data_IF_309983286285
#
_entry.id   IF_309983286285
#
_cell.length_a   1.000
_cell.length_b   1.000
_cell.length_c   1.000
_cell.angle_alpha   90.00
_cell.angle_beta   90.00
_cell.angle_gamma   90.00
#
_symmetry.space_group_name_H-M   'P 1'
#
loop_
_entity.id
_entity.type
_entity.pdbx_description
1 polymer ?
#
# COMPACT_ATOMS: atom_id res chain seq x y z
N UNK A 1 40.31 22.31 -26.19
CA UNK A 1 39.07 22.28 -25.12
C UNK A 1 38.87 20.78 -24.49
N UNK A 2 39.21 21.30 -22.88
CA UNK A 2 38.84 20.37 -21.49
C UNK A 2 37.45 20.96 -21.17
N UNK A 3 36.90 19.98 -21.34
CA UNK A 3 36.00 19.76 -20.29
C UNK A 3 35.67 18.70 -19.23
N UNK A 4 35.54 19.39 -17.74
CA UNK A 4 35.23 18.06 -17.34
C UNK A 4 33.92 17.87 -16.25
N UNK A 5 33.36 16.92 -15.86
CA UNK A 5 32.26 16.59 -15.75
C UNK A 5 32.04 15.77 -14.61
N UNK A 6 30.98 16.10 -13.78
CA UNK A 6 31.01 14.99 -12.49
C UNK A 6 29.37 14.67 -12.43
N UNK A 7 29.33 13.32 -11.58
CA UNK A 7 27.85 12.71 -11.71
C UNK A 7 28.06 11.75 -10.54
N UNK A 8 27.15 11.78 -9.91
CA UNK A 8 26.82 10.98 -8.63
C UNK A 8 25.56 10.44 -8.63
N UNK A 9 25.27 8.98 -8.18
CA UNK A 9 24.11 8.36 -8.17
C UNK A 9 23.69 8.20 -6.90
N UNK A 10 22.60 8.74 -6.62
CA UNK A 10 22.18 8.80 -5.31
C UNK A 10 21.19 7.32 -5.32
N UNK A 11 21.19 6.83 -4.33
CA UNK A 11 20.29 4.89 -4.08
C UNK A 11 19.38 5.92 -3.56
N UNK A 12 18.35 5.74 -3.87
CA UNK A 12 16.67 5.50 -2.87
C UNK A 12 16.58 4.10 -2.35
N UNK A 13 15.57 3.56 -1.76
CA UNK A 13 15.10 2.92 -1.03
C UNK A 13 14.72 1.57 -2.38
N UNK A 14 14.98 0.27 -1.63
CA UNK A 14 14.65 -0.50 -2.29
C UNK A 14 13.57 -1.12 -2.61
N UNK A 15 12.99 -2.41 -3.64
CA UNK A 15 11.71 -2.46 -3.75
C UNK A 15 10.63 -3.14 -2.61
N UNK A 16 9.70 -2.78 -2.38
CA UNK A 16 8.27 -3.46 -1.66
C UNK A 16 8.24 -4.77 -1.68
N UNK A 17 8.96 -5.50 -1.13
CA UNK A 17 8.41 -6.95 -1.72
C UNK A 17 7.88 -7.92 -0.47
N UNK A 18 6.46 -7.94 -0.13
CA UNK A 18 5.98 -8.73 0.74
C UNK A 18 6.28 -9.86 1.17
N UNK A 19 6.42 -10.55 1.96
CA UNK A 19 6.15 -11.85 2.33
C UNK A 19 5.04 -12.80 1.71
N UNK A 20 5.36 -13.79 0.95
CA UNK A 20 4.03 -14.77 0.59
C UNK A 20 3.10 -15.17 1.40
N UNK A 21 3.78 -15.76 3.11
CA UNK A 21 2.68 -16.46 3.94
C UNK A 21 2.04 -15.15 4.55
N UNK A 22 2.72 -14.06 4.95
CA UNK A 22 2.45 -12.46 5.63
C UNK A 22 1.18 -12.11 4.73
N UNK A 23 1.77 -12.27 3.14
CA UNK A 23 0.91 -11.39 2.72
C UNK A 23 -0.84 -12.35 2.00
N UNK A 24 -0.58 -13.30 2.00
CA UNK A 24 -1.71 -14.49 1.94
C UNK A 24 -2.45 -14.83 3.42
N UNK A 25 -1.59 -14.62 4.59
CA UNK A 25 -2.35 -14.85 5.86
C UNK A 25 -3.23 -13.33 6.16
N UNK A 26 -2.53 -11.82 5.47
CA UNK A 26 -3.21 -10.56 5.70
C UNK A 26 -4.54 -10.68 4.77
N UNK A 27 -4.14 -11.11 3.14
CA UNK A 27 -5.58 -11.87 2.46
C UNK A 27 -6.52 -12.83 2.81
N UNK A 28 -6.33 -13.75 3.90
CA UNK A 28 -7.32 -14.23 4.80
C UNK A 28 -8.16 -13.18 5.39
N UNK A 29 -7.46 -12.39 6.19
CA UNK A 29 -8.02 -11.83 7.52
C UNK A 29 -8.82 -10.45 6.20
N UNK A 30 -7.71 -9.98 5.54
CA UNK A 30 -9.12 -9.03 4.95
C UNK A 30 -10.43 -9.64 4.06
N UNK A 31 -10.56 -11.25 3.80
CA UNK A 31 -11.42 -11.34 3.54
C UNK A 31 -12.03 -11.78 4.25
N UNK A 32 -11.88 -11.88 5.78
CA UNK A 32 -12.71 -11.82 5.89
C UNK A 32 -13.70 -10.26 6.80
N UNK A 33 -13.31 -9.66 6.79
CA UNK A 33 -13.23 -7.72 6.90
C UNK A 33 -14.35 -7.20 5.87
N UNK A 34 -13.88 -7.53 4.42
CA UNK A 34 -14.75 -7.09 3.50
C UNK A 34 -15.51 -7.97 2.77
N UNK A 35 -15.14 -8.97 2.39
CA UNK A 35 -15.76 -10.45 1.84
C UNK A 35 -14.58 -10.54 0.86
N UNK A 36 -14.82 -11.82 -0.01
CA UNK A 36 -13.76 -12.33 -1.04
C UNK A 36 -13.96 -11.45 -2.26
N UNK A 37 -14.83 -10.93 -2.41
CA UNK A 37 -14.95 -10.05 -3.98
C UNK A 37 -14.19 -8.76 -3.45
N UNK A 38 -14.48 -7.97 -2.32
CA UNK A 38 -13.59 -7.01 -2.31
C UNK A 38 -11.70 -7.35 -2.11
N UNK A 39 -11.03 -8.43 -1.81
CA UNK A 39 -9.79 -8.60 -1.84
C UNK A 39 -9.45 -9.15 -3.42
N UNK A 40 -8.88 -8.33 -3.64
CA UNK A 40 -7.74 -9.00 -4.93
C UNK A 40 -6.09 -8.90 -4.84
N UNK A 41 -5.03 -9.42 -5.24
CA UNK A 41 -4.07 -9.61 -5.70
C UNK A 41 -3.87 -8.67 -6.56
N UNK A 42 -2.38 -7.78 -6.67
CA UNK A 42 -2.64 -6.57 -7.75
C UNK A 42 -1.18 -6.36 -8.12
N UNK A 43 -0.81 -5.78 -9.16
CA UNK A 43 0.26 -5.94 -9.69
C UNK A 43 0.95 -4.90 -9.28
N UNK A 44 2.78 -5.19 -9.20
CA UNK A 44 3.50 -4.32 -8.56
C UNK A 44 3.21 -2.86 -8.90
N UNK A 45 3.43 -2.02 -8.28
CA UNK A 45 3.21 -0.35 -8.58
C UNK A 45 4.23 0.17 -8.76
N UNK A 46 4.29 1.47 -9.46
CA UNK A 46 5.94 2.09 -9.91
C UNK A 46 6.06 3.05 -8.73
N UNK A 47 5.27 3.26 -7.67
CA UNK A 47 5.37 4.28 -5.87
C UNK A 47 6.67 3.21 -4.99
N UNK A 48 6.94 3.77 -4.79
CA UNK A 48 8.34 3.25 -4.16
C UNK A 48 8.40 3.92 -2.90
N UNK A 49 8.34 3.11 -1.67
CA UNK A 49 8.40 3.39 0.20
C UNK A 49 9.56 2.92 0.74
N UNK A 50 9.54 3.39 1.97
CA UNK A 50 10.87 3.65 2.97
C UNK A 50 10.16 2.29 3.75
N UNK A 51 9.21 1.64 4.24
CA UNK A 51 8.60 0.73 4.54
C UNK A 51 9.40 -0.61 3.92
N UNK A 52 10.29 -0.72 2.94
CA UNK A 52 11.44 -1.73 2.19
C UNK A 52 12.05 -2.06 3.48
N UNK A 53 13.04 -0.51 3.79
CA UNK A 53 13.73 -1.15 5.21
C UNK A 53 13.09 -1.96 6.13
N UNK A 54 12.10 -2.15 6.77
CA UNK A 54 11.48 -2.76 7.34
C UNK A 54 11.53 -4.31 7.09
N UNK A 55 10.38 -4.04 5.65
CA UNK A 55 9.63 -6.04 5.12
C UNK A 55 10.97 -6.51 5.04
N UNK A 56 12.04 -6.08 4.31
CA UNK A 56 13.40 -6.77 3.77
C UNK A 56 13.95 -7.10 4.86
N UNK A 57 13.81 -6.81 6.86
CA UNK A 57 14.83 -7.48 8.13
C UNK A 57 13.62 -8.73 8.58
N UNK A 58 12.81 -8.62 8.37
CA UNK A 58 11.30 -9.30 8.81
C UNK A 58 10.42 -9.31 8.34
N UNK A 59 9.48 -10.72 8.19
CA UNK A 59 8.27 -11.36 7.48
C UNK A 59 7.13 -9.90 7.54
N UNK A 60 6.58 -9.55 6.30
CA UNK A 60 5.97 -8.35 6.75
C UNK A 60 4.89 -8.37 5.10
N UNK A 61 3.76 -7.98 5.17
CA UNK A 61 3.42 -7.22 3.92
C UNK A 61 2.70 -6.06 4.43
N UNK A 62 3.15 -5.29 3.34
CA UNK A 62 2.72 -3.74 2.95
C UNK A 62 1.15 -4.09 1.98
N UNK A 63 0.14 -3.57 1.91
CA UNK A 63 -1.39 -3.74 1.44
C UNK A 63 -1.89 -2.42 1.05
N UNK A 64 -2.73 -2.38 -0.41
CA UNK A 64 -2.73 -1.10 -0.68
C UNK A 64 -4.39 -1.30 0.18
N UNK A 65 -5.20 -0.16 0.77
CA UNK A 65 -6.41 -0.09 1.10
C UNK A 65 -6.92 0.64 0.13
N UNK A 66 -8.01 0.27 -0.34
CA UNK A 66 -8.93 0.92 -1.22
C UNK A 66 -9.90 2.19 -0.78
N UNK A 67 -9.41 3.37 -1.12
CA UNK A 67 -9.83 4.75 -0.24
C UNK A 67 -10.44 5.38 -1.33
N UNK A 68 -10.65 4.90 -2.61
CA UNK A 68 -11.18 5.99 -3.79
C UNK A 68 -13.15 6.08 -3.48
N UNK A 69 -13.29 7.08 -4.24
CA UNK A 69 -14.97 7.05 -4.16
C UNK A 69 -15.27 6.07 -4.72
N UNK A 70 -16.90 5.43 -4.43
CA UNK A 70 -17.25 4.94 -5.66
C UNK A 70 -18.36 6.19 -6.28
N UNK A 71 -18.95 5.64 -7.64
CA UNK A 71 -19.40 6.02 -8.75
C UNK A 71 -19.99 7.61 -8.94
N UNK A 72 -20.78 7.88 -7.42
CA UNK A 72 -21.31 8.87 -6.99
C UNK A 72 -20.45 10.20 -6.96
N UNK A 73 -18.68 10.22 -6.57
CA UNK A 73 -18.44 11.06 -6.57
C UNK A 73 -18.17 12.01 -7.58
N UNK A 74 -18.80 13.61 -7.72
CA UNK A 74 -18.62 14.37 -8.38
C UNK A 74 -17.20 14.71 -8.69
N UNK A 75 -16.13 14.06 -7.75
CA UNK A 75 -14.48 14.22 -8.01
C UNK A 75 -14.11 13.86 -9.50
N UNK A 76 -12.84 13.96 -10.43
CA UNK A 76 -12.96 13.82 -11.38
C UNK A 76 -11.85 12.76 -11.09
N UNK A 77 -11.88 11.63 -11.70
CA UNK A 77 -10.55 10.31 -11.90
C UNK A 77 -9.53 11.34 -11.49
N UNK A 78 -9.29 12.51 -12.52
CA UNK A 78 -7.85 13.28 -12.01
C UNK A 78 -7.57 13.47 -11.08
N UNK A 79 -8.33 14.11 -9.93
CA UNK A 79 -8.49 14.24 -8.98
C UNK A 79 -7.98 13.15 -7.72
N UNK A 80 -8.01 11.59 -8.08
CA UNK A 80 -7.33 10.46 -6.93
C UNK A 80 -6.37 10.69 -7.32
N UNK A 81 -5.09 10.81 -7.38
CA UNK A 81 -3.71 10.53 -7.66
C UNK A 81 -3.30 11.02 -6.58
N UNK A 82 -2.63 10.02 -5.64
CA UNK A 82 -1.83 10.38 -4.96
C UNK A 82 -0.68 11.52 -5.33
N UNK A 83 -0.25 12.30 -4.55
CA UNK A 83 0.45 14.12 -4.22
C UNK A 83 0.06 14.67 -5.75
N UNK A 84 -1.33 14.82 -5.58
CA UNK A 84 -2.25 15.71 -6.20
C UNK A 84 -2.35 16.47 -5.32
N UNK A 85 -2.92 18.00 -5.83
CA UNK A 85 -3.14 19.16 -4.82
C UNK A 85 -4.25 18.80 -4.61
N UNK A 86 -5.37 18.41 -5.01
CA UNK A 86 -7.11 17.78 -5.16
C UNK A 86 -7.31 16.83 -4.66
N UNK A 87 -5.74 16.00 -4.26
CA UNK A 87 -6.18 14.31 -3.60
C UNK A 87 -7.27 14.58 -2.10
N UNK A 88 -8.00 13.89 -2.85
CA UNK A 88 -9.33 13.21 -1.42
C UNK A 88 -9.80 11.84 -1.60
N UNK A 89 -9.99 11.40 -0.48
CA UNK A 89 -10.15 9.64 -0.48
C UNK A 89 -12.12 9.79 0.44
N UNK A 90 -11.95 8.83 0.17
CA UNK A 90 -13.36 8.06 0.98
C UNK A 90 -12.87 7.81 2.50
N UNK A 91 -13.49 8.58 3.36
CA UNK A 91 -12.89 8.23 5.04
C UNK A 91 -13.66 6.70 5.21
N UNK A 92 -14.48 6.39 4.74
CA UNK A 92 -15.28 4.38 5.40
C UNK A 92 -13.95 3.60 5.28
N UNK A 93 -12.97 4.10 4.03
CA UNK A 93 -11.67 3.24 4.30
C UNK A 93 -11.21 3.21 5.64
N UNK A 94 -10.83 4.10 6.62
CA UNK A 94 -10.57 4.52 7.75
C UNK A 94 -10.90 2.98 8.61
N UNK A 95 -11.88 3.02 8.72
CA UNK A 95 -12.65 1.67 9.83
C UNK A 95 -12.24 0.69 9.51
N UNK A 96 -12.14 0.32 8.11
CA UNK A 96 -11.39 -1.14 7.31
C UNK A 96 -9.87 -1.17 7.38
N UNK A 97 -9.23 -0.07 7.78
CA UNK A 97 -7.97 -0.09 7.84
C UNK A 97 -7.43 -0.69 9.04
N UNK A 98 -8.40 -0.24 10.36
CA UNK A 98 -8.30 0.12 11.85
C UNK A 98 -8.84 -1.51 11.88
N UNK A 99 -9.91 -2.42 11.50
CA UNK A 99 -10.06 -3.59 11.95
C UNK A 99 -9.20 -4.17 11.06
N UNK A 100 -8.16 -4.55 10.12
CA UNK A 100 -7.89 -5.15 9.25
C UNK A 100 -6.48 -5.28 10.37
N UNK A 101 -5.89 -4.22 11.10
CA UNK A 101 -4.62 -4.51 11.68
C UNK A 101 -5.25 -4.90 13.15
N UNK A 102 -6.35 -4.84 13.95
CA UNK A 102 -6.51 -5.11 14.82
C UNK A 102 -6.85 -6.39 14.70
N UNK A 103 -7.21 -7.20 13.79
CA UNK A 103 -7.94 -8.81 13.55
C UNK A 103 -6.33 -9.18 13.32
N UNK A 104 -5.50 -8.42 12.50
CA UNK A 104 -4.15 -9.55 12.45
C UNK A 104 -3.42 -9.40 13.59
N UNK A 105 -3.56 -8.20 14.77
CA UNK A 105 -2.66 -8.11 16.20
C UNK A 105 -3.51 -9.67 16.84
N UNK A 106 -4.81 -9.13 16.75
CA UNK A 106 -4.98 -10.20 17.90
C UNK A 106 -5.05 -12.08 17.26
N UNK A 107 -5.04 -11.94 16.40
CA UNK A 107 -4.87 -13.65 15.34
C UNK A 107 -3.51 -13.72 15.42
N UNK A 108 -2.43 -13.01 15.38
CA UNK A 108 -0.44 -12.91 15.96
C UNK A 108 -0.34 -13.27 17.34
N UNK A 109 -1.32 -12.27 18.36
CA UNK A 109 -1.05 -12.17 19.59
C UNK A 109 -1.41 -13.13 20.35
N UNK A 110 -2.20 -13.96 20.18
CA UNK A 110 -3.41 -15.36 20.89
C UNK A 110 -2.53 -16.42 20.82
#
# INVERSE_FOLDING_TARGET
MKGDSRFEILYGTPPVVNDSKVAKWMSGIATSVVGKKKVTEWDPVSVGDDVSEFINRIPGAYILLGGGFTEDSLLDVSSSGHHNNRFDFDEKCLPIGVELFLRATFDFLS
#
